data_IF_719564576124
#
_entry.id   IF_719564576124
#
_cell.length_a   1.000
_cell.length_b   1.000
_cell.length_c   1.000
_cell.angle_alpha   90.00
_cell.angle_beta   90.00
_cell.angle_gamma   90.00
#
_symmetry.space_group_name_H-M   'P 1'
#
loop_
_entity.id
_entity.type
_entity.pdbx_description
1 polymer ?
#
# COMPACT_ATOMS: atom_id res chain seq x y z
N UNK A 1 6.79 -9.20 -3.50
CA UNK A 1 5.62 -8.37 -3.89
C UNK A 1 6.73 -7.18 -4.04
N UNK A 2 6.60 -7.39 -5.99
CA UNK A 2 7.32 -6.15 -6.19
C UNK A 2 6.39 -4.35 -6.01
N UNK A 3 7.66 -3.60 -6.51
CA UNK A 3 8.01 -2.23 -6.19
C UNK A 3 6.10 -1.62 -6.26
N UNK A 4 5.91 -1.99 -7.48
CA UNK A 4 4.08 -1.84 -8.09
C UNK A 4 2.97 -2.31 -7.00
N UNK A 5 3.16 -3.20 -6.50
CA UNK A 5 2.38 -3.97 -5.30
C UNK A 5 2.55 -3.07 -3.74
N UNK A 6 3.35 -2.51 -3.64
CA UNK A 6 4.06 -1.46 -2.79
C UNK A 6 3.43 -0.14 -2.62
N UNK A 7 3.52 0.39 -3.79
CA UNK A 7 2.67 1.45 -4.28
C UNK A 7 1.06 1.18 -3.99
N UNK A 8 0.61 0.06 -4.43
CA UNK A 8 -0.47 0.06 -5.02
C UNK A 8 -1.16 0.05 -2.97
N UNK A 9 -0.50 -0.55 -2.10
CA UNK A 9 -0.86 -0.28 -0.82
C UNK A 9 -0.88 1.17 -0.64
N UNK A 10 0.30 1.54 -0.47
CA UNK A 10 0.58 3.25 -0.16
C UNK A 10 -1.12 3.79 -1.15
N UNK A 11 -1.01 3.90 -2.35
CA UNK A 11 -2.22 4.54 -2.88
C UNK A 11 -3.71 4.20 -1.95
N UNK A 12 -3.90 3.15 -1.82
CA UNK A 12 -5.05 2.62 -0.88
C UNK A 12 -5.25 3.25 0.32
N UNK A 13 -4.25 3.33 1.28
CA UNK A 13 -3.91 4.27 2.31
C UNK A 13 -3.99 5.66 2.55
N UNK A 14 -3.83 6.06 0.94
CA UNK A 14 -3.97 7.69 0.42
C UNK A 14 -5.22 7.68 0.06
N UNK A 15 -5.96 6.97 -0.56
CA UNK A 15 -7.72 7.03 -0.83
C UNK A 15 -8.38 6.92 0.22
N UNK A 16 -8.26 5.86 1.42
CA UNK A 16 -9.02 5.76 2.53
C UNK A 16 -8.99 6.80 3.16
N UNK A 17 -7.99 7.88 3.00
CA UNK A 17 -8.09 9.15 3.60
C UNK A 17 -8.16 9.32 5.26
N UNK A 18 -8.25 7.91 5.96
CA UNK A 18 -7.95 8.36 7.46
C UNK A 18 -6.68 8.23 8.19
N UNK A 19 -5.61 8.22 7.26
CA UNK A 19 -4.35 8.62 8.10
C UNK A 19 -4.39 9.94 7.89
N UNK A 20 -4.43 10.41 9.43
CA UNK A 20 -4.32 11.76 8.85
C UNK A 20 -2.92 12.64 9.58
N UNK A 21 -2.46 13.60 9.67
CA UNK A 21 -1.26 14.15 10.09
C UNK A 21 -1.98 14.48 12.10
N UNK A 22 -0.95 15.19 12.51
CA UNK A 22 -1.20 15.81 13.91
C UNK A 22 -1.60 17.06 13.45
N UNK A 23 -2.00 18.07 12.36
CA UNK A 23 -2.99 19.05 12.36
C UNK A 23 -4.83 18.83 11.87
N UNK A 24 -4.69 17.67 11.83
CA UNK A 24 -5.96 16.80 11.41
C UNK A 24 -6.26 16.54 10.08
N UNK A 25 -5.03 16.95 9.38
CA UNK A 25 -5.87 16.64 7.74
C UNK A 25 -4.69 15.35 7.14
N UNK A 26 -5.46 14.88 5.97
CA UNK A 26 -5.06 13.77 5.35
C UNK A 26 -3.41 14.06 5.29
N UNK A 27 -3.06 12.70 5.19
CA UNK A 27 -1.44 12.72 5.01
C UNK A 27 -1.47 12.45 3.55
N UNK A 28 -0.51 14.04 2.82
CA UNK A 28 -0.15 13.81 1.51
C UNK A 28 0.31 12.46 1.07
N UNK A 29 0.03 12.03 -0.33
CA UNK A 29 0.46 10.81 -0.75
C UNK A 29 2.09 10.37 -0.60
N UNK A 30 2.65 11.27 -1.28
CA UNK A 30 4.61 11.91 -1.62
C UNK A 30 4.84 11.44 0.48
N UNK A 31 4.23 11.76 1.33
CA UNK A 31 4.60 11.43 2.61
C UNK A 31 4.56 9.84 3.04
N UNK A 32 2.80 9.53 2.61
CA UNK A 32 2.85 8.14 3.21
C UNK A 32 4.08 7.35 1.69
N UNK A 33 4.55 7.51 1.01
CA UNK A 33 5.30 7.02 -0.32
C UNK A 33 7.02 6.79 0.80
N UNK A 34 7.35 7.83 1.40
CA UNK A 34 8.51 8.24 1.75
C UNK A 34 8.60 7.55 3.30
N UNK A 35 7.17 7.27 3.91
CA UNK A 35 7.15 6.03 4.92
C UNK A 35 8.05 5.14 4.67
N UNK A 36 6.79 4.80 3.09
CA UNK A 36 6.97 2.96 2.77
C UNK A 36 8.25 2.87 2.20
N UNK A 37 9.13 4.31 1.60
CA UNK A 37 11.13 3.58 0.94
C UNK A 37 11.59 3.49 2.50
N UNK A 38 11.47 4.11 3.54
CA UNK A 38 12.52 3.79 5.24
C UNK A 38 11.94 2.40 5.38
N UNK A 39 10.80 2.33 5.10
CA UNK A 39 10.29 0.77 5.74
C UNK A 39 10.94 -0.38 5.32
N UNK A 40 10.87 -0.45 3.89
CA UNK A 40 11.08 -1.46 2.84
C UNK A 40 12.55 -1.34 2.28
N UNK A 41 13.27 -0.44 2.70
CA UNK A 41 14.29 0.20 2.11
C UNK A 41 14.39 0.07 0.29
N UNK A 42 13.48 0.74 -0.13
CA UNK A 42 13.26 0.93 -1.41
C UNK A 42 13.04 2.22 -2.12
N UNK A 43 13.24 2.60 -3.28
CA UNK A 43 12.82 4.12 -3.86
C UNK A 43 11.59 3.79 -4.95
N UNK A 44 11.08 4.44 -4.91
CA UNK A 44 9.88 4.77 -5.63
C UNK A 44 10.66 5.55 -7.00
N UNK A 45 11.35 6.46 -6.61
CA UNK A 45 11.48 7.76 -8.00
C UNK A 45 10.38 8.96 -7.73
N UNK A 46 9.73 8.53 -8.55
CA UNK A 46 7.83 9.09 -9.07
C UNK A 46 7.03 8.47 -7.99
N UNK A 47 6.27 8.37 -7.30
CA UNK A 47 5.42 7.94 -6.72
C UNK A 47 4.28 7.74 -7.83
N UNK A 48 4.54 8.86 -8.14
CA UNK A 48 2.94 9.18 -9.50
C UNK A 48 3.06 8.04 -10.67
N UNK A 49 4.55 8.08 -10.85
CA UNK A 49 4.47 6.88 -12.03
C UNK A 49 4.18 5.68 -11.47
N UNK A 50 4.36 5.21 -9.91
CA UNK A 50 4.37 3.86 -9.90
C UNK A 50 2.69 3.90 -9.68
N UNK A 51 1.89 5.15 -9.42
CA UNK A 51 -0.11 5.16 -9.30
C UNK A 51 0.18 5.25 -10.53
N UNK A 52 0.49 5.68 -11.65
CA UNK A 52 0.12 5.20 -13.26
C UNK A 52 -0.18 3.96 -13.82
N UNK A 53 1.57 3.13 -13.36
CA UNK A 53 1.38 1.78 -13.33
C UNK A 53 0.70 1.14 -12.72
N UNK A 54 0.04 1.63 -11.19
CA UNK A 54 -0.94 0.07 -11.00
C UNK A 54 -1.95 0.55 -11.48
N UNK A 55 -2.77 1.83 -12.37
CA UNK A 55 -4.06 1.96 -12.94
C UNK A 55 -3.51 1.19 -14.38
N UNK A 56 -2.72 1.08 -15.11
CA UNK A 56 -2.65 0.59 -16.34
C UNK A 56 -2.30 -0.67 -16.27
N UNK A 57 -1.88 -1.69 -15.42
CA UNK A 57 -1.49 -2.89 -14.78
C UNK A 57 -3.18 -3.67 -15.39
N UNK A 58 -2.99 -5.19 -16.40
CA UNK A 58 -4.06 -6.27 -16.33
C UNK A 58 -5.07 -5.87 -15.28
N UNK A 59 -6.58 -6.15 -15.91
CA UNK A 59 -7.22 -6.04 -14.29
C UNK A 59 -7.09 -6.92 -13.28
N UNK A 60 -7.01 -8.41 -13.67
CA UNK A 60 -6.72 -9.35 -12.77
C UNK A 60 -5.75 -9.26 -11.94
N UNK A 61 -4.83 -7.74 -11.72
CA UNK A 61 -3.64 -7.83 -11.10
C UNK A 61 -3.98 -6.40 -10.49
N UNK A 62 -5.33 -5.75 -11.06
CA UNK A 62 -5.90 -4.44 -10.06
C UNK A 62 -6.02 -4.18 -8.41
N UNK A 63 -5.88 -5.72 -7.78
CA UNK A 63 -6.11 -5.64 -6.52
C UNK A 63 -5.23 -6.90 -5.95
N UNK A 64 -4.30 -6.74 -6.59
CA UNK A 64 -3.75 -8.55 -6.62
C UNK A 64 -2.98 -8.33 -5.20
N UNK A 65 -2.26 -7.54 -5.13
CA UNK A 65 -1.08 -7.15 -3.53
C UNK A 65 -2.26 -6.82 -2.42
N UNK A 66 -3.02 -6.03 -2.69
CA UNK A 66 -4.13 -6.03 -1.50
C UNK A 66 -5.06 -6.82 -0.67
N UNK A 67 -5.38 -7.99 -1.96
CA UNK A 67 -5.93 -8.83 -1.81
C UNK A 67 -4.47 -10.37 -1.19
N UNK A 68 -3.72 -10.39 -1.40
CA UNK A 68 -2.63 -10.97 -0.81
C UNK A 68 -2.19 -10.65 0.78
N UNK A 69 -2.42 -9.83 1.00
CA UNK A 69 -2.30 -8.55 2.01
C UNK A 69 -3.33 -9.34 3.19
N UNK A 70 -4.69 -9.19 2.49
CA UNK A 70 -5.83 -9.51 2.93
C UNK A 70 -6.06 -11.16 3.55
N UNK A 71 -5.64 -11.80 2.61
CA UNK A 71 -5.65 -13.45 3.00
C UNK A 71 -4.57 -13.68 3.85
N UNK A 72 -3.02 -12.96 4.12
CA UNK A 72 -2.08 -12.89 4.98
C UNK A 72 -2.49 -13.33 6.62
N UNK A 73 -3.56 -11.48 6.42
CA UNK A 73 -3.73 -10.86 7.80
C UNK A 73 -4.77 -11.80 8.21
N UNK A 74 -5.67 -12.35 7.88
CA UNK A 74 -6.80 -13.73 7.65
C UNK A 74 -6.05 -14.81 8.20
N UNK A 75 -4.56 -15.47 7.97
CA UNK A 75 -4.13 -16.27 8.13
C UNK A 75 -3.88 -16.77 9.01
N UNK A 76 -3.23 -15.23 9.71
CA UNK A 76 -2.37 -15.22 11.31
C UNK A 76 -3.23 -15.29 11.82
N UNK A 77 -4.84 -14.12 12.30
CA UNK A 77 -5.40 -13.94 12.44
C UNK A 77 -5.63 -15.85 12.86
N UNK A 78 -6.42 -16.56 12.17
CA UNK A 78 -6.55 -17.84 12.03
C UNK A 78 -5.44 -18.98 13.11
N UNK A 79 -4.59 -18.73 12.79
CA UNK A 79 -3.09 -19.21 13.52
C UNK A 79 -3.01 -18.80 15.28
N UNK A 80 -3.68 -17.71 15.58
CA UNK A 80 -3.56 -17.63 16.53
C UNK A 80 -4.73 -17.48 17.73
N UNK A 81 -5.70 -17.94 16.93
CA UNK A 81 -6.68 -18.79 17.26
C UNK A 81 -6.90 -20.00 17.66
N UNK A 82 -6.22 -20.67 17.02
CA UNK A 82 -6.54 -21.86 17.14
C UNK A 82 -4.62 -22.29 18.27
N UNK A 83 -3.89 -21.32 18.88
CA UNK A 83 -3.16 -21.25 19.74
C UNK A 83 -3.57 -21.44 21.10
#
# INVERSE_FOLDING_TARGET
MGIIGIAEIVLALFLQGQIVGEDGKPVPEVRLARGFEQLFNLKFGSIYDKVGEVFTRKPYNLTKTLDALRNAIIKEDRKRKNR
#
